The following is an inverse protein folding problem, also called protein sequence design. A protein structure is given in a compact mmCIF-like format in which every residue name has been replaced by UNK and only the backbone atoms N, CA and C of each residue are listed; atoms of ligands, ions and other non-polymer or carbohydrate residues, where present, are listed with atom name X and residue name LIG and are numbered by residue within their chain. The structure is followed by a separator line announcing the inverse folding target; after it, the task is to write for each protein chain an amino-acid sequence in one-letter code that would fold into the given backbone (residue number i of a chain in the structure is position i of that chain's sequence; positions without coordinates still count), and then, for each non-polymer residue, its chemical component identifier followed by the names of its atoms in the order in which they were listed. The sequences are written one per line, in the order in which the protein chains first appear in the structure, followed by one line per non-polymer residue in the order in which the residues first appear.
data_IF_442697402519
#
_entry.id   IF_442697402519
#
_cell.length_a   1.000
_cell.length_b   1.000
_cell.length_c   1.000
_cell.angle_alpha   90.00
_cell.angle_beta   90.00
_cell.angle_gamma   90.00
#
_symmetry.space_group_name_H-M   'P 1'
#
loop_
_entity.id
_entity.type
_entity.pdbx_description
1 polymer ?
#
# COMPACT_ATOMS: atom_id res chain seq x y z
N UNK A 1 -4.31 -20.97 -26.10
CA UNK A 1 -4.85 -21.23 -25.04
C UNK A 1 -4.99 -19.88 -24.30
N UNK A 2 -3.57 -19.15 -24.05
CA UNK A 2 -3.77 -17.96 -23.40
C UNK A 2 -3.55 -16.25 -24.76
N UNK A 3 -3.73 -17.28 -25.59
CA UNK A 3 -3.34 -16.10 -26.84
C UNK A 3 -5.03 -16.09 -27.30
N UNK A 4 -6.32 -16.90 -27.40
CA UNK A 4 -7.74 -16.93 -27.97
C UNK A 4 -8.14 -15.97 -26.49
N UNK A 5 -7.85 -16.30 -25.27
CA UNK A 5 -8.21 -15.29 -24.33
C UNK A 5 -7.84 -13.79 -24.34
N UNK A 6 -6.52 -13.53 -24.51
CA UNK A 6 -5.80 -12.03 -25.25
C UNK A 6 -6.35 -11.74 -26.63
N UNK A 7 -7.21 -12.47 -27.46
CA UNK A 7 -7.43 -11.89 -28.62
C UNK A 7 -9.17 -11.81 -28.61
N UNK A 8 -9.89 -12.32 -27.65
CA UNK A 8 -11.25 -12.36 -27.53
C UNK A 8 -11.54 -11.36 -26.32
N UNK A 9 -10.83 -11.27 -25.17
CA UNK A 9 -11.19 -10.36 -24.20
C UNK A 9 -11.57 -9.11 -24.03
N UNK A 10 -11.46 -8.18 -25.26
CA UNK A 10 -12.09 -7.48 -25.55
C UNK A 10 -13.57 -7.05 -26.07
N UNK A 11 -13.90 -7.65 -26.33
CA UNK A 11 -15.18 -7.99 -26.94
C UNK A 11 -16.35 -8.54 -25.85
N UNK A 12 -15.61 -9.72 -24.91
CA UNK A 12 -16.34 -10.81 -24.13
C UNK A 12 -16.07 -10.43 -22.79
N UNK A 13 -15.04 -9.88 -22.52
CA UNK A 13 -14.37 -10.05 -21.02
C UNK A 13 -13.53 -11.07 -20.14
N UNK A 14 -12.90 -11.44 -19.69
CA UNK A 14 -11.76 -12.73 -19.18
C UNK A 14 -12.86 -13.54 -18.44
N UNK A 15 -13.62 -13.32 -17.57
CA UNK A 15 -14.80 -14.08 -16.52
C UNK A 15 -15.51 -14.77 -17.62
N UNK A 16 -16.42 -14.34 -18.72
CA UNK A 16 -16.88 -15.58 -19.20
C UNK A 16 -16.27 -16.63 -20.39
N UNK A 17 -15.09 -16.08 -21.22
CA UNK A 17 -14.90 -16.72 -21.45
C UNK A 17 -13.94 -17.72 -21.13
N UNK A 18 -13.20 -17.77 -19.34
CA UNK A 18 -12.67 -18.67 -18.57
C UNK A 18 -14.05 -19.32 -18.38
N UNK A 19 -15.32 -18.90 -17.92
CA UNK A 19 -16.27 -19.69 -17.37
C UNK A 19 -16.37 -21.12 -18.62
N UNK A 20 -16.27 -20.84 -19.91
CA UNK A 20 -16.63 -21.76 -20.95
C UNK A 20 -15.89 -22.92 -21.22
N UNK A 21 -14.43 -22.26 -21.31
CA UNK A 21 -12.94 -22.78 -21.40
C UNK A 21 -13.18 -23.92 -20.17
N UNK A 22 -12.47 -24.92 -19.66
CA UNK A 22 -12.19 -25.52 -18.69
C UNK A 22 -10.70 -25.22 -18.49
N UNK A 23 -10.48 -23.53 -18.23
CA UNK A 23 -10.02 -22.86 -17.46
C UNK A 23 -10.73 -23.14 -16.09
N UNK A 24 -10.22 -23.16 -14.71
CA UNK A 24 -10.75 -23.14 -13.36
C UNK A 24 -11.40 -21.82 -13.35
N UNK A 25 -11.84 -21.12 -12.21
CA UNK A 25 -12.32 -20.20 -11.59
C UNK A 25 -11.30 -19.45 -11.67
N UNK A 26 -11.85 -17.87 -11.12
CA UNK A 26 -10.58 -17.12 -10.98
C UNK A 26 -9.29 -17.05 -10.43
N UNK A 27 -9.08 -18.30 -9.86
CA UNK A 27 -8.19 -18.45 -9.05
C UNK A 27 -7.03 -19.23 -9.66
N UNK A 28 -7.86 -20.10 -10.57
CA UNK A 28 -6.97 -21.35 -11.68
C UNK A 28 -6.47 -20.28 -12.86
N UNK A 29 -6.55 -18.85 -12.86
CA UNK A 29 -6.23 -18.10 -13.53
C UNK A 29 -4.54 -18.74 -13.81
N UNK A 30 -3.49 -18.28 -14.44
CA UNK A 30 -2.02 -19.02 -14.26
C UNK A 30 -1.36 -17.70 -13.93
N UNK A 31 -0.74 -17.03 -13.36
CA UNK A 31 0.20 -16.86 -12.44
C UNK A 31 0.35 -15.43 -13.38
N UNK A 32 1.02 -15.89 -14.95
CA UNK A 32 1.44 -14.78 -15.53
C UNK A 32 -0.04 -13.70 -15.93
N UNK A 33 -1.58 -13.89 -15.96
CA UNK A 33 -2.64 -13.56 -16.22
C UNK A 33 -3.15 -12.50 -15.02
N UNK A 34 -2.71 -12.94 -13.74
CA UNK A 34 -3.30 -12.30 -12.66
C UNK A 34 -1.92 -10.87 -12.53
N UNK A 35 -0.40 -11.42 -12.93
CA UNK A 35 0.30 -10.51 -12.61
C UNK A 35 0.31 -9.46 -13.70
N UNK A 36 -0.22 -9.59 -14.86
CA UNK A 36 -0.59 -8.45 -16.25
C UNK A 36 -1.71 -7.86 -15.66
N UNK A 37 -2.32 -8.26 -15.01
CA UNK A 37 -3.84 -7.66 -14.56
C UNK A 37 -3.36 -6.87 -13.18
N UNK A 38 -2.22 -7.09 -12.71
CA UNK A 38 -2.27 -6.58 -11.74
C UNK A 38 -1.24 -5.10 -11.87
N UNK A 39 -0.47 -5.71 -13.03
CA UNK A 39 0.94 -4.44 -13.10
C UNK A 39 0.10 -3.82 -14.22
N UNK A 40 -1.45 -4.13 -15.01
CA UNK A 40 -2.35 -2.92 -15.90
C UNK A 40 -2.59 -1.94 -14.70
N UNK A 41 -3.16 -2.03 -13.06
CA UNK A 41 -3.80 -1.86 -12.23
C UNK A 41 -2.71 -0.71 -11.86
N UNK A 42 -1.54 -1.25 -11.75
CA UNK A 42 -0.49 -0.49 -10.87
C UNK A 42 -0.20 0.73 -12.03
N UNK A 43 -0.75 0.68 -13.23
CA UNK A 43 -0.37 1.70 -14.35
C UNK A 43 -1.43 2.79 -13.75
N UNK A 44 -2.66 2.20 -13.83
CA UNK A 44 -3.34 3.34 -13.55
C UNK A 44 -3.35 4.16 -12.18
N UNK A 45 -2.77 3.48 -11.13
CA UNK A 45 -2.65 4.00 -9.74
C UNK A 45 -1.42 4.87 -10.02
N UNK A 46 -0.53 4.83 -11.15
CA UNK A 46 0.54 5.19 -10.87
C UNK A 46 0.76 6.72 -11.40
N UNK A 47 -0.44 6.33 -12.59
CA UNK A 47 -0.88 8.15 -13.17
C UNK A 47 -1.79 9.37 -12.40
N UNK A 48 -2.65 8.52 -11.42
CA UNK A 48 -3.46 9.23 -10.32
C UNK A 48 -2.21 9.61 -9.28
N UNK A 49 -1.32 8.86 -8.75
CA UNK A 49 -0.31 8.95 -7.67
C UNK A 49 0.47 10.34 -8.33
N UNK A 50 0.81 10.80 -9.61
CA UNK A 50 1.52 11.45 -10.24
C UNK A 50 1.00 12.62 -10.12
N UNK A 51 -0.49 12.87 -10.30
CA UNK A 51 -1.27 13.84 -10.07
C UNK A 51 -1.07 14.81 -8.74
N UNK A 52 -1.59 13.68 -7.39
CA UNK A 52 -2.35 13.57 -6.61
C UNK A 52 -0.63 13.94 -5.79
N UNK A 53 0.22 13.77 -6.19
CA UNK A 53 1.91 14.06 -5.65
C UNK A 53 1.73 15.67 -5.99
N UNK A 54 1.84 16.42 -7.42
CA UNK A 54 1.64 17.84 -7.33
C UNK A 54 1.05 18.60 -6.19
N UNK A 55 -0.48 18.09 -6.06
CA UNK A 55 -1.41 18.60 -5.08
C UNK A 55 -0.60 18.67 -3.89
N UNK A 56 -0.24 17.30 -3.81
CA UNK A 56 0.41 17.15 -2.17
C UNK A 56 1.23 18.08 -1.90
N UNK A 57 2.19 18.26 -2.75
CA UNK A 57 3.48 19.20 -2.39
C UNK A 57 2.88 20.50 -2.98
N UNK A 58 2.44 21.04 -3.74
CA UNK A 58 1.81 22.64 -3.62
C UNK A 58 1.31 22.63 -2.21
N UNK A 59 0.25 21.95 -1.31
CA UNK A 59 -0.36 22.08 -0.31
C UNK A 59 0.74 22.24 1.15
N UNK A 60 2.18 21.32 0.65
CA UNK A 60 3.04 21.23 1.75
C UNK A 60 3.70 22.47 1.40
N UNK A 61 4.56 23.25 0.48
CA UNK A 61 4.84 24.88 0.33
C UNK A 61 4.05 25.50 0.46
N UNK A 62 3.14 25.91 0.40
CA UNK A 62 1.76 26.56 0.68
C UNK A 62 2.04 26.54 2.21
N UNK A 63 2.19 26.06 2.93
CA UNK A 63 1.97 25.92 4.14
C UNK A 63 3.40 25.92 4.88
N UNK A 64 4.35 26.37 4.49
CA UNK A 64 5.84 26.24 4.79
C UNK A 64 6.12 25.15 5.32
N UNK A 65 6.34 24.25 4.51
CA UNK A 65 6.75 22.63 4.85
C UNK A 65 6.05 22.41 6.83
N UNK A 66 5.08 23.25 7.48
CA UNK A 66 5.07 22.67 8.68
C UNK A 66 3.89 21.42 8.31
N UNK A 67 3.08 21.64 7.47
CA UNK A 67 1.72 20.72 7.24
C UNK A 67 2.56 19.29 7.02
N UNK A 68 2.10 18.24 8.12
CA UNK A 68 2.48 17.00 7.89
C UNK A 68 1.23 15.93 7.66
N UNK A 69 1.17 14.90 7.40
CA UNK A 69 -0.01 13.79 6.85
C UNK A 69 -1.14 14.25 6.67
N UNK A 70 -1.75 14.28 8.40
CA UNK A 70 -3.09 14.70 8.79
C UNK A 70 -3.40 16.34 8.29
N UNK A 71 -2.06 16.83 8.56
CA UNK A 71 -2.87 18.66 7.56
C UNK A 71 -3.21 18.63 6.27
N UNK A 72 -2.33 17.96 5.87
CA UNK A 72 -2.50 17.80 4.24
C UNK A 72 -3.63 17.15 3.77
N UNK A 73 -4.13 16.29 4.32
CA UNK A 73 -5.02 15.09 3.95
C UNK A 73 -6.40 16.18 4.56
N UNK A 74 -6.45 16.63 5.48
CA UNK A 74 -7.91 17.48 5.40
C UNK A 74 -7.73 18.64 4.38
N UNK A 75 -6.65 19.39 4.10
CA UNK A 75 -6.42 20.65 3.47
C UNK A 75 -7.21 19.81 2.08
N UNK A 76 -6.31 19.04 1.09
CA UNK A 76 -6.67 18.20 0.06
C UNK A 76 -8.52 17.92 0.02
N UNK A 77 -8.94 17.46 1.68
CA UNK A 77 -10.53 17.56 1.85
C UNK A 77 -11.09 18.22 1.79
N UNK A 78 -10.47 19.45 2.08
CA UNK A 78 -10.98 20.88 2.06
C UNK A 78 -11.26 21.72 0.38
N UNK A 79 -10.53 21.65 0.13
CA UNK A 79 -10.41 21.59 -1.50
C UNK A 79 -10.71 20.58 -2.32
N UNK A 80 -11.79 19.69 -1.91
CA UNK A 80 -12.47 19.11 -2.55
C UNK A 80 -12.01 17.75 -3.24
N UNK A 81 -10.66 17.52 -2.79
CA UNK A 81 -10.02 16.34 -3.15
C UNK A 81 -9.94 14.77 -2.17
N UNK A 82 -11.04 14.10 -2.87
CA UNK A 82 -11.47 12.83 -2.03
C UNK A 82 -10.33 11.81 -1.84
N UNK A 83 -9.20 11.74 -0.95
CA UNK A 83 -8.26 11.08 -1.24
C UNK A 83 -7.88 10.50 0.26
N UNK A 84 -7.83 9.38 0.10
CA UNK A 84 -7.81 8.41 1.45
C UNK A 84 -6.19 8.59 2.71
N UNK A 85 -6.61 9.18 3.91
CA UNK A 85 -5.00 9.12 4.77
C UNK A 85 -4.02 8.55 4.08
N UNK A 86 -4.22 6.89 3.87
CA UNK A 86 -3.02 6.34 3.72
C UNK A 86 -2.20 6.78 2.51
N UNK A 87 -3.38 7.57 1.59
CA UNK A 87 -2.21 7.56 0.38
C UNK A 87 -1.41 8.46 0.60
N UNK A 88 -1.88 9.63 1.12
CA UNK A 88 -1.43 10.66 1.32
C UNK A 88 -0.23 10.59 1.98
N UNK A 89 -0.09 9.70 3.01
CA UNK A 89 0.93 8.65 4.16
C UNK A 89 1.93 8.56 3.27
N UNK A 90 1.19 7.65 2.22
CA UNK A 90 2.41 6.79 1.13
C UNK A 90 3.23 7.56 0.21
N UNK A 91 2.05 8.63 -0.32
CA UNK A 91 2.46 9.80 -1.30
C UNK A 91 4.02 10.37 -0.24
N UNK A 92 3.22 10.87 0.27
CA UNK A 92 4.30 11.71 1.38
C UNK A 92 6.11 11.25 2.12
N UNK A 93 5.60 9.66 2.06
CA UNK A 93 7.23 9.05 2.48
C UNK A 93 7.64 8.95 1.37
N UNK A 94 7.34 8.39 -0.16
CA UNK A 94 7.61 8.56 -1.27
C UNK A 94 8.44 9.73 -1.98
N UNK A 95 7.86 10.81 -1.35
CA UNK A 95 8.64 12.34 -2.05
C UNK A 95 9.59 12.97 -0.65
N UNK A 96 9.13 12.09 0.44
CA UNK A 96 10.66 12.28 2.02
C UNK A 96 9.99 13.59 2.44
N UNK A 97 8.23 14.32 2.17
CA UNK A 97 8.05 15.50 3.10
C UNK A 97 7.74 15.18 4.23
N UNK A 98 8.20 15.31 5.18
CA UNK A 98 7.45 15.64 6.39
C UNK A 98 6.90 16.72 7.19
N UNK A 99 6.36 16.74 7.77
CA UNK A 99 5.60 17.78 8.43
C UNK A 99 6.65 18.28 9.70
N UNK A 100 6.43 19.68 9.89
CA UNK A 100 7.46 19.77 11.32
C UNK A 100 6.26 19.54 12.63
N UNK A 101 7.22 18.34 13.45
CA UNK A 101 6.74 17.89 15.12
C UNK A 101 7.11 19.04 15.67
N UNK A 102 6.79 19.40 16.98
CA UNK A 102 7.10 20.20 17.95
C UNK A 102 7.56 19.30 19.14
N UNK A 103 8.51 19.70 19.70
CA UNK A 103 9.02 18.56 20.31
C UNK A 103 9.88 17.63 19.99
N UNK A 104 11.18 17.41 20.71
CA UNK A 104 12.28 16.06 20.77
C UNK A 104 11.55 14.45 20.81
N UNK A 105 11.42 13.90 19.57
CA UNK A 105 10.83 12.40 19.93
C UNK A 105 11.09 12.11 21.31
N UNK A 106 10.43 11.77 22.34
CA UNK A 106 11.25 11.42 23.26
C UNK A 106 10.85 9.72 23.46
N UNK A 107 11.92 8.92 23.75
CA UNK A 107 12.41 7.55 23.90
C UNK A 107 12.50 7.42 25.22
N UNK A 108 11.40 7.14 25.98
CA UNK A 108 11.33 7.26 27.30
C UNK A 108 11.86 5.79 27.87
N UNK A 109 12.27 4.57 26.92
CA UNK A 109 12.82 3.67 27.35
C UNK A 109 14.10 3.24 26.56
N UNK A 110 14.72 2.89 26.67
CA UNK A 110 16.13 2.41 26.08
C UNK A 110 16.39 0.63 26.69
N UNK A 111 16.03 -0.21 25.94
CA UNK A 111 15.90 -1.59 26.16
C UNK A 111 17.54 -1.81 26.96
N UNK A 112 18.04 -2.21 27.62
CA UNK A 112 19.33 -2.65 28.20
C UNK A 112 19.27 -4.34 27.79
N UNK A 113 20.18 -4.56 26.74
CA UNK A 113 20.60 -5.70 26.64
C UNK A 113 21.24 -6.61 27.70
N UNK A 114 22.12 -5.86 28.31
CA UNK A 114 22.96 -6.64 29.32
C UNK A 114 22.36 -6.79 30.86
N UNK A 115 20.56 -6.09 30.90
CA UNK A 115 20.02 -6.31 31.73
C UNK A 115 19.54 -7.63 31.98
N UNK A 116 19.43 -8.61 32.85
CA UNK A 116 18.77 -9.87 33.30
C UNK A 116 17.28 -10.44 32.56
N UNK A 117 17.14 -10.95 31.60
CA UNK A 117 15.72 -11.51 31.43
C UNK A 117 15.60 -12.46 32.33
N UNK A 118 14.24 -12.43 32.84
CA UNK A 118 13.40 -13.03 33.65
C UNK A 118 13.62 -14.38 33.13
N UNK A 119 13.94 -15.87 33.51
CA UNK A 119 13.84 -16.86 33.20
C UNK A 119 12.38 -17.19 32.77
N UNK A 120 12.16 -17.83 31.11
CA UNK A 120 10.52 -18.40 31.16
C UNK A 120 10.97 -19.55 31.62
N UNK A 121 9.96 -19.63 32.98
CA UNK A 121 9.61 -20.57 33.99
C UNK A 121 8.65 -21.61 33.36
N UNK A 122 7.93 -21.35 32.20
CA UNK A 122 6.50 -21.74 31.54
C UNK A 122 7.28 -22.62 30.32
N UNK A 123 8.22 -22.50 29.69
CA UNK A 123 9.07 -23.21 28.49
C UNK A 123 8.04 -22.74 27.52
N UNK A 124 7.79 -21.38 27.09
CA UNK A 124 7.05 -21.10 25.90
C UNK A 124 7.28 -21.55 24.50
N UNK A 125 7.61 -22.02 23.48
CA UNK A 125 7.65 -21.97 22.43
C UNK A 125 7.43 -21.02 20.82
N UNK A 126 7.86 -19.87 21.45
CA UNK A 126 7.40 -18.40 20.61
C UNK A 126 7.63 -18.51 19.05
N UNK A 127 8.49 -19.75 18.82
CA UNK A 127 9.33 -19.41 17.44
C UNK A 127 8.26 -20.16 16.74
N UNK A 128 7.30 -19.78 15.35
CA UNK A 128 6.95 -20.59 14.73
C UNK A 128 7.95 -20.70 13.14
N UNK A 129 7.75 -22.51 13.18
CA UNK A 129 8.64 -22.90 11.53
C UNK A 129 8.37 -21.49 10.19
N UNK A 130 6.71 -21.48 10.02
CA UNK A 130 6.57 -20.13 9.21
C UNK A 130 5.10 -19.58 9.31
N UNK A 131 4.84 -18.27 8.58
CA UNK A 131 3.87 -17.60 8.78
C UNK A 131 2.55 -18.83 8.63
N UNK A 132 1.93 -18.02 9.06
CA UNK A 132 0.45 -18.87 9.39
C UNK A 132 0.00 -20.52 9.87
N UNK A 133 0.95 -20.57 10.69
CA UNK A 133 0.59 -22.45 11.24
C UNK A 133 -0.42 -22.96 11.98
N UNK A 134 -1.22 -21.44 12.19
CA UNK A 134 -2.49 -22.00 12.76
C UNK A 134 -3.57 -21.32 12.25
#
# INVERSE_FOLDING_TARGET
MISFIDDHREAHGVEPICKVLPVGRPFDLPRSFRQAARSRQAVGRSRQDAALKIEVRRVFDQNFAVYGVRKVWRQLKREGLDVARCTVSRLMREMGLQGVIRGKPIKTTVSDKAAPCPLDHVNRQFKAPRPNVM
#
